data_IF_504161021555
#
_entry.id   IF_504161021555
#
_cell.length_a   1.000
_cell.length_b   1.000
_cell.length_c   1.000
_cell.angle_alpha   90.00
_cell.angle_beta   90.00
_cell.angle_gamma   90.00
#
_symmetry.space_group_name_H-M   'P 1'
#
loop_
_entity.id
_entity.type
_entity.pdbx_description
1 polymer ?
#
# COMPACT_ATOMS: atom_id res chain seq x y z
N UNK A 1 21.35 12.36 -47.45
CA UNK A 1 22.87 12.11 -45.94
C UNK A 1 22.26 11.45 -44.75
N UNK A 2 22.86 10.04 -44.69
CA UNK A 2 22.97 9.50 -44.10
C UNK A 2 22.69 9.98 -42.73
N UNK A 3 21.85 9.63 -41.29
CA UNK A 3 21.77 10.37 -39.78
C UNK A 3 23.30 9.90 -39.70
N UNK A 4 23.69 11.22 -39.08
CA UNK A 4 24.77 11.23 -37.77
C UNK A 4 25.14 10.20 -36.73
N UNK A 5 25.91 9.05 -36.17
CA UNK A 5 26.18 8.50 -35.35
C UNK A 5 25.21 8.90 -33.70
N UNK A 6 25.81 10.24 -33.69
CA UNK A 6 25.21 11.16 -32.72
C UNK A 6 23.71 11.16 -32.33
N UNK A 7 22.76 11.15 -33.63
CA UNK A 7 21.47 10.39 -33.52
C UNK A 7 20.70 9.39 -33.41
N UNK A 8 21.49 8.70 -33.69
CA UNK A 8 21.54 7.24 -33.74
C UNK A 8 22.18 6.89 -32.23
N UNK A 9 22.57 7.90 -30.52
CA UNK A 9 22.78 7.16 -29.51
C UNK A 9 21.09 7.63 -29.29
N UNK A 10 20.68 6.58 -28.63
CA UNK A 10 19.30 6.24 -27.40
C UNK A 10 20.19 6.25 -26.17
N UNK A 11 20.13 7.23 -25.31
CA UNK A 11 20.56 7.59 -24.00
C UNK A 11 19.88 6.37 -23.52
N UNK A 12 20.49 5.37 -23.09
CA UNK A 12 20.35 3.93 -21.91
C UNK A 12 20.51 4.83 -20.72
N UNK A 13 19.97 4.85 -20.26
CA UNK A 13 19.73 5.38 -18.77
C UNK A 13 19.82 4.04 -18.44
N UNK A 14 20.43 3.82 -17.40
CA UNK A 14 20.54 2.59 -16.30
C UNK A 14 19.15 3.34 -15.34
N UNK A 15 17.78 2.25 -14.88
CA UNK A 15 17.03 2.31 -13.98
C UNK A 15 17.80 3.26 -12.79
N UNK A 16 17.19 4.64 -11.91
CA UNK A 16 17.49 4.96 -11.01
C UNK A 16 17.33 3.59 -9.81
N UNK A 17 18.02 3.08 -9.66
CA UNK A 17 17.16 2.13 -8.25
C UNK A 17 16.59 2.70 -7.07
N UNK A 18 15.45 2.81 -7.51
CA UNK A 18 14.40 3.30 -6.67
C UNK A 18 14.28 2.29 -5.19
N UNK A 19 14.44 2.44 -4.31
CA UNK A 19 13.92 2.04 -3.25
C UNK A 19 12.79 1.19 -3.35
N UNK A 20 12.64 -0.15 -3.12
CA UNK A 20 11.66 -0.58 -3.16
C UNK A 20 10.77 -0.79 -2.01
N UNK A 21 9.11 -1.07 -1.87
CA UNK A 21 8.21 -0.75 -0.74
C UNK A 21 7.75 -0.25 -0.35
N UNK A 22 7.01 -0.07 0.57
CA UNK A 22 5.41 1.12 0.64
C UNK A 22 6.31 2.24 1.83
N UNK A 23 5.94 3.23 0.93
CA UNK A 23 6.43 4.60 2.12
C UNK A 23 5.30 5.33 2.29
N UNK A 24 5.34 6.54 3.89
CA UNK A 24 4.76 7.51 3.90
C UNK A 24 4.66 8.72 2.95
N UNK A 25 3.79 9.15 1.94
CA UNK A 25 4.22 10.60 1.03
C UNK A 25 4.32 11.51 1.80
N UNK A 26 5.26 12.40 1.39
CA UNK A 26 5.92 14.01 1.92
C UNK A 26 5.07 15.06 1.86
N UNK A 27 3.56 14.36 1.74
CA UNK A 27 2.60 15.78 2.30
C UNK A 27 2.12 15.75 3.44
N UNK A 28 2.07 16.80 4.36
CA UNK A 28 1.78 17.18 5.48
C UNK A 28 -0.15 17.11 6.10
N UNK A 29 -0.54 16.87 5.30
CA UNK A 29 -1.93 16.80 5.37
C UNK A 29 -2.59 14.97 5.20
N UNK A 30 -1.86 14.03 4.75
CA UNK A 30 -2.13 12.82 4.93
C UNK A 30 -1.97 11.97 6.10
N UNK A 31 -3.40 11.48 6.75
CA UNK A 31 -3.39 11.08 8.14
C UNK A 31 -3.11 9.57 7.98
N UNK A 32 -2.78 9.27 6.57
CA UNK A 32 -2.10 7.56 6.00
C UNK A 32 -0.95 7.54 6.42
N UNK A 33 -0.26 8.28 6.63
CA UNK A 33 1.41 7.69 6.70
C UNK A 33 1.71 6.92 8.35
N UNK A 34 0.27 7.25 9.06
CA UNK A 34 0.45 6.67 10.64
C UNK A 34 0.36 5.53 10.51
N UNK A 35 0.00 5.09 9.10
CA UNK A 35 -0.61 3.50 9.37
C UNK A 35 0.60 2.81 8.11
N UNK A 36 1.22 3.69 7.69
CA UNK A 36 1.93 2.84 6.62
C UNK A 36 3.35 1.80 6.81
N UNK A 37 3.27 0.79 6.62
CA UNK A 37 4.36 -0.39 7.12
C UNK A 37 5.32 -0.09 6.02
N UNK A 38 6.45 -0.04 6.45
CA UNK A 38 7.73 0.62 5.84
C UNK A 38 8.89 -0.80 5.50
N UNK A 39 7.99 -1.59 4.90
CA UNK A 39 8.46 -2.57 4.40
C UNK A 39 8.33 -3.26 2.59
N UNK A 40 9.35 -3.81 1.99
CA UNK A 40 9.32 -4.25 0.97
C UNK A 40 9.43 -5.57 0.72
N UNK A 41 8.88 -6.48 1.63
CA UNK A 41 8.59 -7.67 1.58
C UNK A 41 7.42 -7.79 2.94
N UNK A 42 6.58 -8.99 2.87
CA UNK A 42 5.84 -9.06 3.57
C UNK A 42 5.59 -11.05 4.36
N UNK A 43 5.56 -11.53 4.66
CA UNK A 43 5.05 -12.61 5.26
C UNK A 43 3.16 -13.13 4.66
N UNK A 44 2.80 -14.24 3.88
CA UNK A 44 1.63 -14.07 3.54
C UNK A 44 1.24 -15.52 4.70
N UNK A 45 0.46 -14.93 5.41
CA UNK A 45 -0.60 -15.86 6.83
C UNK A 45 -0.74 -17.32 6.58
N UNK A 46 -0.19 -18.15 7.38
CA UNK A 46 -0.56 -19.35 7.14
C UNK A 46 0.33 -20.22 5.76
N UNK A 47 1.27 -19.35 5.55
CA UNK A 47 2.09 -20.18 4.73
C UNK A 47 3.29 -19.60 4.61
N UNK A 48 4.44 -20.27 4.07
CA UNK A 48 5.94 -19.96 4.28
C UNK A 48 6.48 -19.17 3.38
N UNK A 49 5.54 -18.61 2.70
CA UNK A 49 6.05 -17.61 1.29
C UNK A 49 5.63 -16.32 1.95
N UNK A 50 7.05 -15.64 1.44
CA UNK A 50 7.24 -14.43 1.20
C UNK A 50 6.97 -13.43 0.02
N UNK A 51 5.90 -12.70 0.31
CA UNK A 51 5.67 -11.75 -0.93
C UNK A 51 6.30 -10.36 -0.98
N UNK A 52 7.32 -10.69 -2.23
CA UNK A 52 8.50 -9.11 -2.65
C UNK A 52 7.93 -7.91 -2.97
N UNK A 53 7.85 -6.68 -2.86
CA UNK A 53 7.68 -5.53 -3.43
C UNK A 53 8.57 -5.40 -4.28
N UNK A 54 8.59 -5.36 -5.57
CA UNK A 54 9.15 -4.57 -6.73
C UNK A 54 9.65 -3.16 -6.64
N UNK A 55 8.27 -2.66 -6.46
CA UNK A 55 8.74 -1.15 -7.01
C UNK A 55 7.95 -0.04 -5.87
N UNK A 56 8.98 0.96 -5.93
CA UNK A 56 8.55 2.08 -4.73
C UNK A 56 6.85 2.58 -4.93
N UNK A 57 6.44 2.41 -3.92
CA UNK A 57 5.01 2.75 -3.73
C UNK A 57 4.85 3.79 -2.19
N UNK A 58 3.97 4.55 -2.33
CA UNK A 58 3.64 5.63 -1.28
C UNK A 58 1.80 5.55 -1.21
N UNK A 59 1.73 6.62 -0.04
CA UNK A 59 0.53 7.05 -0.06
C UNK A 59 -0.46 7.71 -1.14
N UNK A 60 0.65 7.90 -2.14
CA UNK A 60 0.10 8.81 -3.45
C UNK A 60 -0.34 8.16 -4.55
N UNK A 61 0.23 6.86 -4.22
CA UNK A 61 0.15 6.20 -5.61
C UNK A 61 -1.31 5.55 -5.84
N UNK A 62 -1.92 5.34 -6.88
CA UNK A 62 -2.95 4.69 -7.47
C UNK A 62 -3.07 3.61 -8.30
N UNK A 63 -4.10 3.13 -8.47
CA UNK A 63 -3.86 1.94 -9.32
C UNK A 63 -3.50 0.89 -7.93
N UNK A 64 -3.63 0.30 -7.42
CA UNK A 64 -2.80 -0.69 -6.04
C UNK A 64 -4.05 -1.61 -5.72
N UNK A 65 -3.22 -3.09 -5.76
CA UNK A 65 -3.47 -3.88 -4.43
C UNK A 65 -2.84 -3.54 -3.51
N UNK A 66 -3.46 -3.38 -2.29
CA UNK A 66 -2.61 -3.21 -0.61
C UNK A 66 -3.74 -4.65 0.04
N UNK A 67 -2.72 -4.47 0.85
CA UNK A 67 -2.99 -4.87 2.66
C UNK A 67 -3.02 -4.28 4.08
N UNK A 68 -4.05 -4.24 4.32
CA UNK A 68 -4.43 -4.03 5.95
C UNK A 68 -4.13 -4.86 6.77
N UNK A 69 -3.15 -5.04 7.98
CA UNK A 69 -3.16 -5.66 8.59
C UNK A 69 -3.40 -5.20 10.39
N UNK A 70 -4.22 -5.75 10.95
CA UNK A 70 -4.36 -5.63 12.34
C UNK A 70 -3.21 -6.39 13.26
N UNK A 71 -2.42 -5.54 14.26
CA UNK A 71 -1.62 -5.90 14.80
C UNK A 71 -2.01 -6.35 16.36
N UNK A 72 -3.38 -6.68 16.22
CA UNK A 72 -4.06 -6.93 17.59
C UNK A 72 -4.48 -8.62 17.43
N UNK A 73 -4.19 -9.26 16.15
CA UNK A 73 -5.02 -10.23 15.82
C UNK A 73 -3.90 -10.97 15.44
N UNK A 74 -3.49 -12.07 16.30
CA UNK A 74 -2.47 -13.32 16.04
C UNK A 74 -2.63 -13.91 14.95
N UNK A 75 -3.94 -14.20 13.80
CA UNK A 75 -3.90 -15.16 13.10
C UNK A 75 -5.20 -14.18 12.33
N UNK A 76 -5.21 -14.20 11.24
CA UNK A 76 -6.67 -13.58 10.34
C UNK A 76 -7.11 -12.05 11.06
N UNK A 77 -6.38 -11.33 11.12
CA UNK A 77 -6.32 -9.74 10.95
C UNK A 77 -6.21 -9.52 9.63
N UNK A 78 -6.45 -9.62 8.05
CA UNK A 78 -5.71 -9.34 7.30
C UNK A 78 -6.86 -9.14 6.08
N UNK A 79 -6.82 -8.14 5.70
CA UNK A 79 -7.43 -7.62 4.23
C UNK A 79 -6.52 -7.39 3.07
N UNK A 80 -7.12 -8.30 2.40
CA UNK A 80 -6.74 -7.42 0.53
C UNK A 80 -7.24 -6.77 -0.38
N UNK A 81 -7.11 -5.23 -0.66
CA UNK A 81 -8.59 -4.87 -1.25
C UNK A 81 -7.31 -4.16 -2.57
N UNK A 82 -8.57 -4.05 -4.03
CA UNK A 82 -7.77 -2.98 -4.42
C UNK A 82 -8.45 -1.72 -4.61
N UNK A 83 -7.74 -0.66 -5.38
CA UNK A 83 -8.18 0.72 -5.77
C UNK A 83 -7.49 1.53 -6.65
N UNK A 84 -9.16 1.42 -7.99
CA UNK A 84 -8.18 3.02 -8.77
C UNK A 84 -8.05 3.88 -8.17
N UNK A 85 -8.39 4.90 -7.01
CA UNK A 85 -8.09 6.07 -6.07
C UNK A 85 -6.35 5.70 -5.70
N UNK A 86 -5.74 6.79 -5.17
CA UNK A 86 -4.85 7.11 -4.39
C UNK A 86 -4.96 6.46 -3.17
N UNK A 87 -3.82 5.57 -2.69
CA UNK A 87 -3.93 4.94 -1.76
C UNK A 87 -4.54 5.55 -0.07
N UNK A 88 -4.09 7.20 0.08
CA UNK A 88 -4.67 8.00 1.01
C UNK A 88 -6.06 8.09 0.97
N UNK A 89 -6.57 8.24 -0.32
CA UNK A 89 -7.80 8.03 -0.17
C UNK A 89 -8.61 7.09 -0.04
N UNK A 90 -8.38 5.98 -0.69
CA UNK A 90 -8.69 4.63 -0.08
C UNK A 90 -9.20 4.60 0.94
N UNK A 91 -7.62 4.87 2.28
CA UNK A 91 -7.44 4.98 3.24
C UNK A 91 -8.46 6.05 4.35
N UNK A 92 -8.51 6.91 3.53
CA UNK A 92 -9.74 7.77 4.29
C UNK A 92 -11.04 7.24 4.36
N UNK A 93 -10.99 6.51 3.38
CA UNK A 93 -12.33 5.64 3.22
C UNK A 93 -12.65 4.69 4.46
N UNK A 94 -11.74 3.97 4.39
CA UNK A 94 -11.59 2.66 5.54
C UNK A 94 -11.70 3.36 7.10
N UNK A 95 -11.07 4.70 7.52
CA UNK A 95 -10.89 5.69 8.33
C UNK A 95 -12.50 5.83 8.72
N UNK A 96 -13.18 6.44 7.66
CA UNK A 96 -14.82 7.09 8.22
C UNK A 96 -15.12 5.85 8.23
N UNK A 97 -15.54 4.64 7.89
CA UNK A 97 -16.10 3.56 7.76
C UNK A 97 -15.67 3.01 9.19
N UNK A 98 -14.93 2.94 9.58
CA UNK A 98 -14.49 2.43 11.16
C UNK A 98 -14.87 3.67 12.27
N UNK A 99 -14.76 4.81 12.12
CA UNK A 99 -14.67 5.93 13.00
C UNK A 99 -16.62 6.06 12.96
N UNK A 100 -16.91 6.10 11.84
CA UNK A 100 -18.99 5.58 11.94
C UNK A 100 -19.40 4.61 12.17
N UNK A 101 -18.29 3.42 12.81
CA UNK A 101 -18.76 2.25 13.69
C UNK A 101 -20.08 1.49 12.29
N UNK A 102 -19.12 1.71 11.05
CA UNK A 102 -20.11 0.90 9.74
C UNK A 102 -19.70 -0.47 9.79
N UNK A 103 -20.30 -1.19 10.03
CA UNK A 103 -19.97 -2.73 9.74
C UNK A 103 -20.33 -3.09 8.29
N UNK A 104 -20.74 -2.62 7.51
CA UNK A 104 -20.92 -2.80 5.71
C UNK A 104 -19.91 -3.14 4.91
N UNK A 105 -18.67 -3.06 5.53
CA UNK A 105 -17.31 -3.69 4.71
C UNK A 105 -16.34 -4.30 5.35
N UNK A 106 -15.89 -5.77 5.10
CA UNK A 106 -15.01 -6.44 6.35
C UNK A 106 -13.94 -5.98 6.93
N UNK A 107 -13.21 -4.99 6.56
CA UNK A 107 -12.68 -3.72 7.45
C UNK A 107 -13.16 -3.47 8.50
N UNK A 108 -14.76 -2.86 8.23
CA UNK A 108 -15.56 -2.11 9.13
C UNK A 108 -15.68 -3.16 10.12
N UNK A 109 -16.76 -4.23 9.46
CA UNK A 109 -16.86 -5.57 10.41
C UNK A 109 -15.71 -5.74 11.45
N UNK A 110 -14.47 -6.15 11.12
CA UNK A 110 -13.36 -6.08 11.86
C UNK A 110 -13.21 -5.07 13.10
N UNK A 111 -13.07 -3.82 12.74
CA UNK A 111 -12.69 -3.05 13.75
C UNK A 111 -14.51 -2.80 14.81
N UNK A 112 -15.32 -3.38 14.59
CA UNK A 112 -16.89 -2.97 14.87
C UNK A 112 -16.95 -3.94 16.13
N UNK A 113 -16.25 -5.06 15.91
CA UNK A 113 -16.47 -6.98 16.58
C UNK A 113 -15.59 -6.88 17.59
N UNK A 114 -14.27 -6.24 17.56
CA UNK A 114 -13.47 -7.13 18.39
C UNK A 114 -13.26 -5.82 19.10
N UNK A 115 -13.81 -4.83 19.65
CA UNK A 115 -12.71 -3.88 20.30
C UNK A 115 -11.25 -3.52 20.01
N UNK A 116 -10.76 -3.01 18.37
CA UNK A 116 -10.24 -3.05 17.90
C UNK A 116 -10.01 -1.72 17.62
N UNK A 117 -8.98 -0.30 17.40
CA UNK A 117 -9.06 0.75 17.12
C UNK A 117 -8.11 0.98 15.42
N UNK A 118 -8.06 2.02 15.05
CA UNK A 118 -7.68 2.50 13.86
C UNK A 118 -6.02 2.17 14.47
N UNK A 119 -5.82 2.36 15.70
CA UNK A 119 -4.07 2.37 15.71
C UNK A 119 -3.61 0.62 15.68
N UNK A 120 -4.67 0.23 15.54
CA UNK A 120 -3.85 -1.07 15.40
C UNK A 120 -4.11 -1.36 14.05
N UNK A 121 -3.82 -0.95 13.63
CA UNK A 121 -3.96 -0.84 11.17
C UNK A 121 -2.57 -0.50 11.04
N UNK A 122 -1.68 -1.37 10.07
CA UNK A 122 -0.72 -1.05 9.26
C UNK A 122 -1.13 -2.04 8.09
N UNK A 123 -0.64 -1.03 7.20
CA UNK A 123 -1.06 -0.97 5.51
C UNK A 123 0.01 -1.24 4.81
N UNK A 124 0.28 -1.60 3.97
CA UNK A 124 1.14 -1.63 2.78
C UNK A 124 0.53 -2.04 1.61
N UNK A 125 1.13 -1.79 0.62
CA UNK A 125 1.18 -1.87 -1.20
C UNK A 125 1.63 -3.16 -2.00
N UNK A 126 1.39 -4.13 -2.36
CA UNK A 126 1.48 -5.16 -3.06
C UNK A 126 2.27 -5.44 -4.38
N UNK A 127 1.01 -4.05 -5.10
CA UNK A 127 1.31 -3.82 -6.26
C UNK A 127 0.65 -2.92 -6.90
N UNK A 128 0.72 -2.57 -7.76
CA UNK A 128 -0.08 -1.35 -8.46
C UNK A 128 0.96 -1.07 -10.01
N UNK A 129 -0.18 -0.17 -10.55
CA UNK A 129 0.00 -0.02 -12.02
C UNK A 129 -0.13 -1.16 -12.94
N UNK A 130 -1.33 -1.77 -12.86
CA UNK A 130 -1.70 -2.75 -14.11
C UNK A 130 -3.12 -2.38 -14.70
#
# INVERSE_FOLDING_TARGET
QPPNLRKMIVRSALPKTTKAGTFPCNTNRCETYKYILCKDQVEIPNTQKVYTILNYYSCASSNVVYMITCTRCSTGGIYIGETGHKMRTRMNHHRHKIYTKSCDTPVGQHFCSQNHSLQDTQVLILKGNF
#
